data_IF_342360541562
#
_entry.id   IF_342360541562
#
_cell.length_a   1.000
_cell.length_b   1.000
_cell.length_c   1.000
_cell.angle_alpha   90.00
_cell.angle_beta   90.00
_cell.angle_gamma   90.00
#
_symmetry.space_group_name_H-M   'P 1'
#
loop_
_entity.id
_entity.type
_entity.pdbx_description
1 polymer ?
#
# COMPACT_ATOMS: atom_id res chain seq x y z
N UNK A 1 -36.15 -30.21 12.17
CA UNK A 1 -35.96 -28.67 11.85
C UNK A 1 -34.87 -28.88 10.30
N UNK A 2 -35.01 -28.78 9.11
CA UNK A 2 -34.33 -29.25 8.10
C UNK A 2 -34.22 -27.93 7.81
N UNK A 3 -32.56 -27.17 7.80
CA UNK A 3 -32.05 -26.31 7.27
C UNK A 3 -32.11 -26.26 6.06
N UNK A 4 -32.48 -24.86 5.26
CA UNK A 4 -32.65 -24.64 4.31
C UNK A 4 -31.32 -24.47 3.80
N UNK A 5 -30.18 -24.76 3.39
CA UNK A 5 -28.90 -24.55 3.27
C UNK A 5 -29.01 -23.97 1.89
N UNK A 6 -29.72 -23.75 1.23
CA UNK A 6 -29.90 -22.67 -0.21
C UNK A 6 -30.46 -21.43 0.03
N UNK A 7 -31.69 -21.47 0.90
CA UNK A 7 -32.07 -20.13 1.47
C UNK A 7 -31.22 -19.26 1.74
N UNK A 8 -30.45 -19.51 2.51
CA UNK A 8 -29.47 -19.35 3.75
C UNK A 8 -28.29 -18.44 2.48
N UNK A 9 -27.72 -19.69 1.59
CA UNK A 9 -26.42 -19.36 0.66
C UNK A 9 -27.07 -18.72 -0.01
N UNK A 10 -27.74 -18.16 -0.69
CA UNK A 10 -28.89 -17.44 -1.76
C UNK A 10 -28.40 -16.03 -0.92
N UNK A 11 -28.86 -15.88 0.62
CA UNK A 11 -29.13 -14.64 1.20
C UNK A 11 -27.39 -13.94 1.23
N UNK A 12 -26.48 -14.72 1.81
CA UNK A 12 -25.33 -14.95 1.80
C UNK A 12 -24.27 -14.44 0.89
N UNK A 13 -24.56 -15.06 -0.53
CA UNK A 13 -23.61 -14.97 -1.53
C UNK A 13 -23.51 -13.46 -2.41
N UNK A 14 -24.47 -12.42 -1.90
CA UNK A 14 -24.06 -10.81 -1.86
C UNK A 14 -23.20 -10.44 -0.85
N UNK A 15 -23.35 -10.55 -0.21
CA UNK A 15 -22.38 -10.14 1.25
C UNK A 15 -21.17 -11.21 0.63
N UNK A 16 -21.23 -11.97 0.76
CA UNK A 16 -19.58 -12.92 0.72
C UNK A 16 -18.90 -12.08 -0.78
N UNK A 17 -19.87 -11.90 -1.94
CA UNK A 17 -18.93 -11.59 -2.93
C UNK A 17 -18.66 -9.95 -2.82
N UNK A 18 -19.40 -9.25 -1.90
CA UNK A 18 -19.01 -7.92 -1.84
C UNK A 18 -17.94 -7.90 -0.65
N UNK A 19 -17.72 -8.83 0.02
CA UNK A 19 -16.48 -8.62 1.52
C UNK A 19 -15.68 -9.09 1.48
N UNK A 20 -15.69 -10.23 0.21
CA UNK A 20 -14.41 -11.37 0.15
C UNK A 20 -13.37 -11.06 -0.10
N UNK A 21 -12.64 -9.89 -0.83
CA UNK A 21 -11.41 -9.67 -0.98
C UNK A 21 -10.60 -8.70 0.40
N UNK A 22 -12.00 -7.82 0.79
CA UNK A 22 -11.32 -7.17 2.08
C UNK A 22 -10.53 -8.68 3.29
N UNK A 23 -11.83 -9.29 2.97
CA UNK A 23 -11.90 -10.45 4.30
C UNK A 23 -10.40 -11.31 3.82
N UNK A 24 -10.23 -11.32 2.86
CA UNK A 24 -8.79 -12.35 2.24
C UNK A 24 -7.71 -11.80 2.74
N UNK A 25 -7.86 -10.33 2.51
CA UNK A 25 -6.46 -9.57 2.81
C UNK A 25 -6.10 -9.44 3.67
N UNK A 26 -6.98 -9.72 5.02
CA UNK A 26 -6.74 -9.20 6.79
C UNK A 26 -5.26 -9.85 6.72
N UNK A 27 -5.16 -10.89 6.91
CA UNK A 27 -3.66 -11.58 7.39
C UNK A 27 -2.14 -10.67 6.54
N UNK A 28 -2.33 -10.09 5.79
CA UNK A 28 -1.16 -9.62 4.86
C UNK A 28 -1.53 -8.20 5.43
N UNK A 29 -2.92 -7.82 5.71
CA UNK A 29 -2.54 -6.49 5.98
C UNK A 29 -2.64 -6.29 7.69
N UNK A 30 -2.76 -7.21 8.65
CA UNK A 30 -2.07 -7.51 9.65
C UNK A 30 -0.83 -7.40 9.81
N UNK A 31 0.04 -8.55 8.98
CA UNK A 31 1.41 -9.17 8.99
C UNK A 31 2.54 -7.66 8.50
N UNK A 32 1.74 -6.70 7.52
CA UNK A 32 2.54 -5.96 7.41
C UNK A 32 2.16 -4.36 8.03
N UNK A 33 1.24 -4.42 8.72
CA UNK A 33 1.10 -3.09 10.04
C UNK A 33 2.32 -3.76 11.29
N UNK A 34 2.09 -4.59 11.26
CA UNK A 34 2.89 -5.44 12.76
C UNK A 34 4.59 -5.23 12.62
N UNK A 35 4.96 -5.91 11.27
CA UNK A 35 5.96 -6.01 11.26
C UNK A 35 6.46 -4.26 10.48
N UNK A 36 5.99 -3.13 10.53
CA UNK A 36 6.73 -1.84 10.22
C UNK A 36 6.41 -1.54 11.72
N UNK A 37 5.47 -1.93 12.02
CA UNK A 37 5.60 -0.99 13.79
C UNK A 37 6.25 -1.39 14.60
N UNK A 38 6.72 -2.92 14.44
CA UNK A 38 7.98 -3.45 14.55
C UNK A 38 9.42 -2.73 13.89
N UNK A 39 9.53 -2.41 13.00
CA UNK A 39 10.93 -1.73 12.70
C UNK A 39 10.67 -0.51 12.88
N UNK A 40 9.66 0.65 13.02
CA UNK A 40 9.79 1.82 13.61
C UNK A 40 9.79 2.40 15.39
N UNK A 41 9.53 0.83 15.50
CA UNK A 41 9.52 0.94 17.51
C UNK A 41 10.56 0.32 18.08
N UNK A 42 11.46 -0.82 17.33
CA UNK A 42 12.19 -1.63 18.12
C UNK A 42 13.52 -1.63 17.01
N UNK A 43 13.08 -1.81 15.53
CA UNK A 43 14.86 -2.26 15.33
C UNK A 43 14.44 -2.01 14.06
N UNK A 44 15.13 -1.77 12.85
CA UNK A 44 14.82 -1.17 11.41
C UNK A 44 14.86 -2.19 10.83
N UNK A 45 15.99 -3.30 11.39
CA UNK A 45 15.95 -4.38 10.29
C UNK A 45 15.33 -5.14 9.73
N UNK A 46 13.77 -5.21 10.79
CA UNK A 46 12.50 -5.84 10.96
C UNK A 46 11.91 -5.27 9.44
N UNK A 47 12.07 -4.03 8.43
CA UNK A 47 11.71 -3.76 6.98
C UNK A 47 12.08 -4.31 5.96
N UNK A 48 12.96 -5.18 6.34
CA UNK A 48 13.48 -6.47 4.94
C UNK A 48 13.97 -7.51 5.87
N UNK A 49 14.16 -7.70 7.26
CA UNK A 49 14.59 -9.01 7.35
C UNK A 49 13.13 -9.63 8.46
N UNK A 50 11.54 -9.94 7.98
CA UNK A 50 10.75 -9.82 9.32
C UNK A 50 10.09 -11.93 8.62
N UNK A 51 10.05 -12.17 9.95
CA UNK A 51 9.70 -13.82 9.50
C UNK A 51 8.38 -13.77 9.30
N UNK A 52 7.76 -14.04 7.88
CA UNK A 52 6.61 -14.10 7.78
C UNK A 52 6.07 -15.57 7.66
N UNK A 53 4.92 -16.07 8.20
CA UNK A 53 4.50 -17.38 7.43
C UNK A 53 4.90 -17.29 5.85
N UNK A 54 5.10 -18.56 5.70
CA UNK A 54 5.80 -19.11 4.61
C UNK A 54 4.54 -18.63 2.88
N UNK A 55 3.57 -19.04 3.36
CA UNK A 55 2.55 -18.69 2.54
C UNK A 55 1.56 -17.75 2.03
N UNK A 56 2.32 -16.21 3.10
CA UNK A 56 2.26 -14.77 2.68
C UNK A 56 3.79 -14.62 1.96
N UNK A 57 4.76 -15.02 1.94
CA UNK A 57 6.02 -14.70 1.59
C UNK A 57 5.90 -14.27 0.26
N UNK A 58 5.51 -14.93 -0.70
CA UNK A 58 5.25 -14.85 -1.91
C UNK A 58 4.52 -13.33 -2.16
N UNK A 59 3.78 -13.16 -1.62
CA UNK A 59 2.32 -11.64 -2.21
C UNK A 59 3.46 -10.70 -1.59
N UNK A 60 4.16 -10.48 -0.28
CA UNK A 60 5.17 -9.52 0.06
C UNK A 60 6.19 -9.47 -0.97
N UNK A 61 6.86 -10.23 -1.64
CA UNK A 61 7.84 -10.37 -2.24
C UNK A 61 7.45 -9.58 -3.78
N UNK A 62 6.02 -10.05 -4.21
CA UNK A 62 5.43 -9.35 -5.22
C UNK A 62 5.21 -7.77 -5.23
N UNK A 63 4.78 -7.49 -4.46
CA UNK A 63 3.89 -6.07 -3.90
C UNK A 63 5.90 -4.93 -3.53
N UNK A 64 6.27 -5.71 -2.68
CA UNK A 64 7.76 -4.95 -2.68
C UNK A 64 8.67 -4.45 -3.44
N UNK A 65 8.67 -5.77 -4.57
CA UNK A 65 9.80 -5.48 -6.11
C UNK A 65 8.48 -4.67 -6.61
N UNK A 66 7.42 -4.66 -7.12
CA UNK A 66 6.51 -4.02 -7.44
C UNK A 66 7.04 -2.56 -7.39
N UNK A 67 6.65 -2.13 -5.87
CA UNK A 67 6.71 -0.65 -4.96
C UNK A 67 8.24 -0.46 -5.40
N UNK A 68 9.15 -1.16 -5.34
CA UNK A 68 10.79 -0.79 -5.69
C UNK A 68 11.15 -0.80 -6.76
N UNK A 69 10.17 -1.34 -8.04
CA UNK A 69 10.62 -0.63 -9.34
C UNK A 69 9.60 0.53 -9.55
N UNK A 70 8.72 1.24 -8.93
CA UNK A 70 8.19 1.96 -9.02
C UNK A 70 8.68 3.24 -8.51
N UNK A 71 9.36 3.40 -7.26
CA UNK A 71 10.52 4.11 -7.12
C UNK A 71 11.15 4.17 -7.43
N UNK A 72 12.09 3.38 -8.30
CA UNK A 72 13.45 3.77 -8.95
C UNK A 72 12.55 4.87 -10.19
N UNK A 73 11.27 3.90 -11.04
CA UNK A 73 11.08 4.76 -12.13
C UNK A 73 10.46 6.59 -11.78
N UNK A 74 10.10 6.54 -10.45
CA UNK A 74 10.08 8.28 -9.64
C UNK A 74 11.00 8.89 -10.23
N UNK A 75 12.38 8.61 -9.80
CA UNK A 75 13.47 9.02 -9.46
C UNK A 75 14.03 9.59 -11.54
N UNK A 76 13.60 8.68 -12.10
CA UNK A 76 14.05 8.96 -13.77
C UNK A 76 12.87 9.76 -13.60
N UNK A 77 11.38 9.42 -13.58
CA UNK A 77 10.31 10.19 -14.19
C UNK A 77 10.50 11.58 -14.30
N UNK A 78 10.77 12.27 -12.63
CA UNK A 78 10.68 13.21 -11.78
C UNK A 78 12.09 13.72 -12.11
N UNK A 79 13.22 13.27 -12.73
CA UNK A 79 14.43 13.75 -12.83
C UNK A 79 14.09 14.37 -14.23
N UNK A 80 13.62 14.20 -15.07
CA UNK A 80 13.26 14.66 -16.17
C UNK A 80 12.53 16.68 -16.14
N UNK A 81 12.13 16.69 -14.67
CA UNK A 81 11.51 17.92 -14.24
C UNK A 81 12.46 18.86 -13.78
N UNK A 82 14.06 18.59 -12.99
CA UNK A 82 14.78 18.26 -13.25
C UNK A 82 14.97 19.00 -11.84
N UNK A 83 16.40 19.29 -11.36
CA UNK A 83 16.49 19.80 -9.81
C UNK A 83 16.67 18.64 -8.58
N UNK A 84 17.51 18.59 -8.06
CA UNK A 84 18.15 16.96 -7.01
C UNK A 84 16.94 17.03 -6.14
N UNK A 85 16.28 18.27 -5.32
CA UNK A 85 15.40 17.45 -4.71
C UNK A 85 13.67 16.81 -4.94
N UNK A 86 13.53 17.45 -6.50
CA UNK A 86 12.55 16.66 -6.61
C UNK A 86 12.67 15.35 -7.54
N UNK A 87 14.01 15.08 -8.16
CA UNK A 87 14.12 13.96 -8.37
C UNK A 87 14.51 12.90 -7.00
N UNK A 88 14.90 12.77 -6.21
CA UNK A 88 15.47 11.83 -4.76
C UNK A 88 13.94 11.98 -4.73
N UNK A 89 13.19 13.27 -4.06
CA UNK A 89 11.78 13.07 -3.58
C UNK A 89 10.72 12.11 -4.68
N UNK A 90 11.13 12.14 -5.82
CA UNK A 90 10.05 11.28 -7.10
C UNK A 90 10.36 9.99 -7.12
N UNK A 91 10.95 9.50 -6.58
CA UNK A 91 11.05 8.04 -6.11
C UNK A 91 9.74 7.43 -5.34
N UNK A 92 9.95 8.20 -3.93
CA UNK A 92 8.53 7.80 -2.47
C UNK A 92 7.30 8.68 -2.93
N UNK A 93 7.52 9.81 -4.17
CA UNK A 93 6.54 10.29 -4.45
C UNK A 93 5.65 9.70 -6.02
N UNK A 94 6.48 9.27 -6.75
CA UNK A 94 5.92 8.29 -7.58
C UNK A 94 5.31 6.45 -7.12
N UNK A 95 6.19 5.86 -5.87
CA UNK A 95 5.59 4.99 -5.40
C UNK A 95 4.05 5.23 -4.58
N UNK A 96 3.80 6.21 -4.31
CA UNK A 96 2.71 6.83 -3.41
C UNK A 96 1.82 7.10 -4.94
N UNK A 97 1.66 8.09 -5.67
CA UNK A 97 0.95 8.48 -6.81
C UNK A 97 0.16 7.32 -7.98
N UNK A 98 1.26 6.83 -7.91
CA UNK A 98 0.75 5.60 -9.01
C UNK A 98 -0.58 4.36 -8.40
N UNK A 99 -0.07 4.32 -7.21
CA UNK A 99 -0.90 3.27 -6.74
C UNK A 99 -2.27 3.96 -6.64
N UNK A 100 -2.20 5.45 -6.18
CA UNK A 100 -3.14 6.27 -5.77
C UNK A 100 -4.14 6.99 -7.44
N UNK A 101 -3.27 6.78 -8.61
CA UNK A 101 -4.11 6.76 -9.76
C UNK A 101 -4.83 5.69 -9.87
N UNK A 102 -4.60 4.67 -9.87
CA UNK A 102 -5.02 3.21 -9.93
C UNK A 102 -6.29 2.95 -9.09
N UNK A 103 -6.29 3.83 -7.88
CA UNK A 103 -7.38 4.01 -6.79
C UNK A 103 -7.96 4.82 -7.57
N UNK A 104 -7.74 5.88 -7.90
CA UNK A 104 -9.08 6.87 -8.59
C UNK A 104 -9.54 6.62 -9.66
N UNK A 105 -9.06 6.05 -10.89
CA UNK A 105 -8.93 5.23 -11.90
C UNK A 105 -10.26 4.32 -11.56
N UNK A 106 -10.07 3.58 -10.55
CA UNK A 106 -11.11 1.99 -10.53
C UNK A 106 -12.22 2.93 -9.76
N UNK A 107 -12.59 3.75 -9.33
CA UNK A 107 -13.20 4.65 -8.36
C UNK A 107 -13.87 5.27 -8.89
N UNK A 108 -13.79 6.10 -10.30
CA UNK A 108 -14.46 7.11 -11.25
C UNK A 108 -14.95 5.96 -12.35
N UNK A 109 -14.19 4.81 -12.76
CA UNK A 109 -15.07 4.34 -13.68
C UNK A 109 -15.87 2.52 -13.39
N UNK A 110 -16.03 3.02 -11.44
CA UNK A 110 -16.87 2.18 -10.97
C UNK A 110 -16.33 0.75 -10.85
N UNK A 111 -14.92 0.13 -11.29
CA UNK A 111 -13.82 -0.91 -11.43
C UNK A 111 -14.10 -1.11 -9.58
N UNK A 112 -14.71 -1.81 -9.08
CA UNK A 112 -14.36 -1.81 -7.52
C UNK A 112 -13.02 -2.82 -7.29
N UNK A 113 -12.74 -3.66 -7.34
CA UNK A 113 -11.58 -4.56 -7.50
C UNK A 113 -10.32 -3.43 -7.94
N UNK A 114 -10.62 -2.92 -9.06
CA UNK A 114 -9.41 -2.08 -9.11
C UNK A 114 -8.88 -0.72 -7.82
N UNK A 115 -10.52 -0.39 -7.89
CA UNK A 115 -10.11 0.76 -6.74
C UNK A 115 -9.67 0.45 -5.61
N UNK A 116 -10.20 -1.31 -4.84
CA UNK A 116 -9.56 -1.58 -3.22
C UNK A 116 -8.18 -2.15 -3.88
N UNK A 117 -7.78 -2.53 -4.97
CA UNK A 117 -6.46 -2.83 -5.46
C UNK A 117 -5.46 -1.67 -4.78
N UNK A 118 -6.36 -0.54 -5.57
CA UNK A 118 -5.35 0.66 -5.58
C UNK A 118 -4.83 1.37 -4.20
N UNK A 119 -6.10 1.50 -2.99
CA UNK A 119 -5.98 1.59 -2.02
C UNK A 119 -5.45 0.87 -1.03
N UNK A 120 -5.34 -0.63 -1.08
CA UNK A 120 -4.28 -1.52 -1.13
C UNK A 120 -2.90 -1.08 -1.29
N UNK A 121 -2.22 -0.93 -2.59
CA UNK A 121 -1.12 -0.69 -3.10
C UNK A 121 -0.76 0.33 -2.43
N UNK A 122 -1.43 1.33 -2.41
CA UNK A 122 -1.21 3.20 -1.42
C UNK A 122 -0.89 2.58 -0.36
N UNK A 123 -1.57 2.47 0.65
CA UNK A 123 -1.48 1.48 2.23
C UNK A 123 0.32 1.22 1.94
N UNK A 124 0.24 0.17 1.27
CA UNK A 124 1.99 -0.35 1.24
C UNK A 124 3.06 0.71 0.92
N UNK A 125 2.64 1.38 0.10
CA UNK A 125 3.30 2.21 -0.30
C UNK A 125 3.95 3.39 0.81
N UNK A 126 2.89 3.61 1.39
CA UNK A 126 2.96 4.73 2.60
C UNK A 126 3.93 3.92 3.62
N UNK A 127 3.44 2.66 3.94
CA UNK A 127 4.02 1.57 4.98
C UNK A 127 5.90 2.02 4.76
N UNK A 128 5.98 0.96 4.09
CA UNK A 128 7.15 0.64 3.25
C UNK A 128 8.06 2.02 3.18
N UNK A 129 7.49 3.16 2.60
CA UNK A 129 8.36 4.32 2.92
C UNK A 129 8.52 4.97 4.07
N UNK A 130 7.83 4.77 5.41
CA UNK A 130 7.89 5.21 6.70
C UNK A 130 8.97 4.58 7.22
N UNK A 131 9.25 2.95 6.71
CA UNK A 131 10.71 2.55 7.31
C UNK A 131 11.63 3.26 6.43
N UNK A 132 11.21 3.74 5.22
CA UNK A 132 12.96 4.36 4.45
C UNK A 132 13.08 5.77 4.76
N UNK A 133 11.95 6.18 5.57
CA UNK A 133 11.97 7.64 6.08
C UNK A 133 12.68 7.52 7.38
N UNK A 134 12.51 6.39 8.23
CA UNK A 134 12.92 6.12 9.55
C UNK A 134 14.41 6.30 9.75
N UNK A 135 15.32 4.94 8.67
CA UNK A 135 16.32 5.11 8.36
C UNK A 135 17.12 5.59 8.24
N UNK A 136 16.66 6.87 7.69
CA UNK A 136 17.26 8.28 7.15
C UNK A 136 18.97 8.50 7.92
N UNK A 137 18.66 8.15 9.35
CA UNK A 137 20.10 8.44 10.03
C UNK A 137 20.96 7.23 10.33
N UNK A 138 20.58 6.22 9.88
CA UNK A 138 21.52 4.82 9.94
C UNK A 138 22.35 4.11 9.01
N UNK A 139 21.23 4.59 7.80
CA UNK A 139 21.14 3.95 6.70
C UNK A 139 21.55 2.32 6.45
N UNK A 140 20.80 1.47 6.94
CA UNK A 140 21.25 0.00 7.05
C UNK A 140 20.56 -0.38 6.42
N UNK A 141 18.96 -0.39 5.43
CA UNK A 141 18.40 -0.95 4.68
C UNK A 141 19.07 -1.14 3.36
N UNK A 142 19.52 -2.40 2.37
CA UNK A 142 20.01 -2.31 1.29
C UNK A 142 19.61 -1.46 0.34
N UNK A 143 20.36 -1.08 -0.32
CA UNK A 143 19.63 0.04 -1.38
C UNK A 143 19.94 -0.90 -3.23
N UNK A 144 19.05 -0.56 -3.34
CA UNK A 144 19.07 -0.91 -4.78
C UNK A 144 20.37 -1.04 -5.60
N UNK A 145 20.81 -2.52 -6.38
CA UNK A 145 21.95 -1.93 -6.81
C UNK A 145 23.27 -1.62 -5.96
N UNK A 146 23.03 -1.95 -5.00
CA UNK A 146 24.42 -1.87 -3.78
C UNK A 146 24.97 -0.48 -3.70
N UNK A 147 24.13 0.81 -4.30
CA UNK A 147 24.43 2.07 -4.14
C UNK A 147 25.37 1.68 -3.30
N UNK A 148 26.50 3.13 -2.79
CA UNK A 148 26.47 3.51 -1.60
C UNK A 148 25.97 4.29 -0.71
N UNK A 149 25.98 4.26 0.87
CA UNK A 149 24.92 4.92 1.77
C UNK A 149 24.62 6.46 1.39
N UNK A 150 25.69 6.57 0.97
CA UNK A 150 25.62 8.36 0.41
C UNK A 150 24.41 8.69 -0.37
N UNK A 151 23.99 7.55 -1.36
CA UNK A 151 22.80 7.46 -1.76
C UNK A 151 21.62 7.66 -1.12
N UNK A 152 21.22 7.17 -0.24
CA UNK A 152 19.80 7.28 0.33
C UNK A 152 19.12 8.33 0.27
N UNK A 153 17.78 7.59 0.15
CA UNK A 153 16.93 9.47 -0.50
C UNK A 153 16.82 10.21 0.52
N UNK A 154 15.95 9.45 1.64
CA UNK A 154 15.90 10.22 2.86
C UNK A 154 16.26 11.17 3.79
N UNK A 155 17.72 10.30 3.87
CA UNK A 155 18.86 11.15 4.34
C UNK A 155 19.24 12.17 3.51
N UNK A 156 19.15 12.49 2.18
CA UNK A 156 19.72 13.58 1.62
C UNK A 156 18.37 14.31 1.56
N UNK A 157 17.60 14.28 1.58
CA UNK A 157 16.27 15.03 1.86
C UNK A 157 16.02 15.70 3.00
N UNK A 158 16.23 15.20 4.00
CA UNK A 158 16.18 15.69 5.26
C UNK A 158 17.12 16.71 5.50
N UNK A 159 18.41 15.94 4.86
CA UNK A 159 19.39 16.71 5.16
C UNK A 159 19.41 18.25 4.24
N UNK A 160 18.98 18.13 3.80
CA UNK A 160 18.67 19.16 2.51
C UNK A 160 17.64 20.32 3.07
N UNK A 161 17.31 20.13 3.17
CA UNK A 161 15.65 20.45 4.50
C UNK A 161 16.07 20.93 5.97
N UNK A 162 17.18 20.27 6.13
CA UNK A 162 17.71 20.85 7.90
C UNK A 162 16.96 20.18 9.08
N UNK A 163 16.25 19.02 8.30
CA UNK A 163 15.38 18.43 9.47
C UNK A 163 15.69 16.99 9.49
N UNK A 164 16.68 15.96 9.31
CA UNK A 164 17.24 14.89 9.68
C UNK A 164 17.06 14.27 11.18
N UNK A 165 17.06 15.17 12.45
CA UNK A 165 17.10 15.39 13.85
C UNK A 165 15.46 14.86 13.76
N UNK A 166 14.92 15.04 12.65
CA UNK A 166 13.21 14.72 12.85
C UNK A 166 12.23 13.23 12.18
N UNK A 167 13.48 12.76 11.50
CA UNK A 167 13.18 11.76 10.65
C UNK A 167 11.77 10.93 10.84
N UNK A 168 12.16 10.44 12.45
CA UNK A 168 10.97 9.46 13.31
C UNK A 168 9.55 10.20 12.94
N UNK A 169 9.49 11.10 13.21
CA UNK A 169 8.31 12.16 13.40
C UNK A 169 7.79 11.81 11.86
N UNK A 170 8.98 12.45 10.77
CA UNK A 170 7.97 11.84 9.03
C UNK A 170 7.48 10.63 8.67
N UNK A 171 8.55 9.21 9.71
CA UNK A 171 8.13 8.03 9.59
C UNK A 171 6.91 7.53 10.12
N UNK A 172 6.65 7.90 11.26
CA UNK A 172 5.09 8.15 12.04
C UNK A 172 4.19 7.96 11.61
N UNK A 173 4.52 9.56 11.09
CA UNK A 173 2.99 10.30 10.39
C UNK A 173 2.95 9.42 8.91
N UNK A 174 3.53 9.38 7.91
CA UNK A 174 3.73 8.13 6.68
C UNK A 174 2.73 6.75 7.43
N UNK A 175 3.75 5.97 8.41
CA UNK A 175 3.04 4.81 8.95
C UNK A 175 1.53 5.09 8.76
N UNK A 176 0.81 6.32 9.76
CA UNK A 176 -0.12 6.23 10.13
C UNK A 176 -0.96 6.71 8.56
N UNK A 177 -0.53 7.23 7.90
CA UNK A 177 -1.40 7.79 6.80
C UNK A 177 -1.43 6.17 6.34
N UNK A 178 -0.63 5.50 6.17
CA UNK A 178 -0.54 4.09 5.47
C UNK A 178 -1.79 3.40 6.14
N UNK A 179 -1.71 3.45 7.52
CA UNK A 179 -2.67 2.65 8.63
C UNK A 179 -4.39 3.25 8.14
N UNK A 180 -4.41 4.36 7.98
CA UNK A 180 -5.76 4.72 7.61
C UNK A 180 -6.32 4.67 6.15
N UNK A 181 -5.44 4.36 5.50
CA UNK A 181 -5.59 3.95 3.89
C UNK A 181 -5.75 2.81 4.04
N UNK A 182 -4.99 1.58 4.74
CA UNK A 182 -5.47 0.27 4.83
C UNK A 182 -6.95 0.43 5.56
N UNK A 183 -7.50 0.88 6.13
CA UNK A 183 -8.47 0.80 7.28
C UNK A 183 -9.71 1.50 5.76
N UNK A 184 -9.54 2.44 5.29
CA UNK A 184 -10.72 2.69 3.92
C UNK A 184 -10.62 1.61 3.23
N UNK A 185 -9.50 0.89 2.85
CA UNK A 185 -9.51 -0.34 2.24
C UNK A 185 -10.21 -1.68 2.93
N UNK A 186 -10.39 -1.65 3.74
CA UNK A 186 -11.40 -2.50 4.71
C UNK A 186 -13.05 -2.03 4.64
N UNK A 187 -12.88 -0.86 4.62
CA UNK A 187 -14.40 -0.23 4.38
C UNK A 187 -14.74 0.56 3.19
N UNK A 188 -13.63 0.28 2.02
CA UNK A 188 -14.20 0.49 0.73
C UNK A 188 -15.71 -0.40 0.12
N UNK A 189 -15.65 -1.37 0.44
CA UNK A 189 -16.97 -2.28 0.43
C UNK A 189 -18.50 -1.61 0.94
N UNK A 190 -18.11 -0.67 1.54
CA UNK A 190 -19.11 -0.19 2.70
C UNK A 190 -19.92 1.23 2.11
N UNK A 191 -18.76 2.29 1.24
CA UNK A 191 -18.93 3.36 0.82
C UNK A 191 -18.94 3.96 -0.70
N UNK A 192 -18.31 2.34 -1.35
CA UNK A 192 -18.54 2.10 -2.67
C UNK A 192 -19.55 2.59 -3.24
N UNK A 193 -19.92 3.29 -4.67
CA UNK A 193 -20.85 3.71 -5.20
C UNK A 193 -21.97 2.37 -5.64
N UNK A 194 -22.93 2.44 -5.32
CA UNK A 194 -23.64 1.06 -5.61
C UNK A 194 -23.83 0.72 -7.29
N UNK A 195 -23.42 -0.19 -8.00
CA UNK A 195 -23.65 -0.73 -9.23
C UNK A 195 -25.48 -1.29 -9.34
N UNK A 196 -25.73 -0.55 -10.37
CA UNK A 196 -26.94 -0.97 -10.34
C UNK A 196 -27.03 -2.04 -11.38
N UNK A 197 -27.09 -3.68 -11.38
CA UNK A 197 -26.95 -4.03 -12.78
C UNK A 197 -28.63 -4.40 -12.89
N UNK A 198 -28.58 -4.00 -14.72
CA UNK A 198 -29.83 -3.98 -14.93
C UNK A 198 -30.39 -5.58 -15.50
N UNK A 199 -31.30 -5.75 -14.77
CA UNK A 199 -31.89 -7.44 -15.13
C UNK A 199 -32.84 -7.17 -16.33
N UNK A 200 -32.79 -8.02 -17.00
CA UNK A 200 -33.70 -8.10 -18.31
C UNK A 200 -34.89 -8.99 -17.68
N UNK A 201 -36.15 -8.47 -17.34
CA UNK A 201 -37.30 -9.34 -17.55
C UNK A 201 -37.93 -9.12 -17.91
N UNK A 202 -37.74 -10.63 -19.00
CA UNK A 202 -39.10 -11.48 -19.73
C UNK A 202 -39.91 -11.49 -19.07
N UNK A 203 -40.82 -10.77 -19.61
CA UNK A 203 -42.64 -10.13 -19.22
C UNK A 203 -42.90 -11.31 -20.30
N UNK A 204 -43.77 -12.56 -20.18
CA UNK A 204 -45.07 -13.11 -20.47
C UNK A 204 -46.31 -12.19 -20.50
N UNK A 205 -46.40 -11.45 -21.71
CA UNK A 205 -47.28 -10.93 -22.24
C UNK A 205 -49.00 -11.87 -22.79
#
# INVERSE_FOLDING_TARGET
MNIDFELYFEKALPVIKKWWFSVVCIPFCWVLAEQFWMALKWEISFSWNYPYPFFLSPFFFFIDNFLLIVHEAGHTLFGFIGGRFITILGGTLFEILLPFAIFAFGWYNQKRYVAQTGLLLTAFAWIESAAYAADAMDRRMPLIGNLPKSSHDFYNLFSMKGVLTEHMTYAWVMYWIGILTLLLFFIWPLIERKQYEYVDIEMDV
#
